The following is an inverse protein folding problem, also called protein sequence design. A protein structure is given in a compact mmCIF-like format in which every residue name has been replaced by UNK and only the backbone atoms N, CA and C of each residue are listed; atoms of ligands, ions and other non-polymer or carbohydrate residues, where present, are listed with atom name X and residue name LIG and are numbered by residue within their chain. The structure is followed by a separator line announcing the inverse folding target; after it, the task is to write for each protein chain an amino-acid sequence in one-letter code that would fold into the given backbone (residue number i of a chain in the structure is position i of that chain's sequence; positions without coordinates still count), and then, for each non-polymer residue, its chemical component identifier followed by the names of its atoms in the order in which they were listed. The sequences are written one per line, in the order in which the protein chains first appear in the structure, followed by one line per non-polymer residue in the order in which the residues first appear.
data_IF_706309100841
#
_entry.id   IF_706309100841
#
_cell.length_a   1.000
_cell.length_b   1.000
_cell.length_c   1.000
_cell.angle_alpha   90.00
_cell.angle_beta   90.00
_cell.angle_gamma   90.00
#
_symmetry.space_group_name_H-M   'P 1'
#
loop_
_entity.id
_entity.type
_entity.pdbx_description
1 polymer ?
#
# COMPACT_ATOMS: atom_id res chain seq x y z
N UNK A 1 8.00 -48.19 21.72
CA UNK A 1 8.24 -46.33 22.48
C UNK A 1 9.21 -45.97 21.43
N UNK A 2 9.48 -45.07 20.67
CA UNK A 2 10.26 -44.80 19.78
C UNK A 2 9.69 -42.76 19.63
N UNK A 3 10.59 -41.76 20.32
CA UNK A 3 10.47 -40.37 20.37
C UNK A 3 11.53 -40.38 18.49
N UNK A 4 10.75 -39.65 17.60
CA UNK A 4 11.71 -39.12 17.06
C UNK A 4 12.74 -38.37 17.38
N UNK A 5 14.38 -38.53 17.76
CA UNK A 5 15.28 -37.67 17.64
C UNK A 5 15.78 -37.38 16.23
N UNK A 6 15.04 -36.30 15.42
CA UNK A 6 16.02 -34.95 14.75
C UNK A 6 14.59 -33.75 14.58
N UNK A 7 15.20 -32.77 15.61
CA UNK A 7 14.35 -31.61 14.32
C UNK A 7 15.57 -30.67 14.73
N UNK A 8 17.00 -30.50 14.23
CA UNK A 8 17.92 -30.10 14.20
C UNK A 8 18.39 -30.04 12.76
N UNK A 9 17.39 -28.54 12.96
CA UNK A 9 17.11 -28.26 11.15
C UNK A 9 16.03 -27.69 10.81
N UNK A 10 15.07 -27.23 11.81
CA UNK A 10 13.72 -26.68 10.82
C UNK A 10 14.14 -25.30 10.70
N UNK A 11 13.53 -24.92 9.70
CA UNK A 11 13.73 -23.88 8.80
C UNK A 11 12.76 -22.31 9.89
N UNK A 12 12.91 -22.65 10.99
CA UNK A 12 12.44 -21.81 12.41
C UNK A 12 13.23 -20.91 12.99
N UNK A 13 14.82 -21.45 12.19
CA UNK A 13 15.51 -20.45 12.87
C UNK A 13 16.36 -19.74 12.28
N UNK A 14 15.90 -19.08 11.17
CA UNK A 14 16.23 -18.24 10.58
C UNK A 14 15.35 -16.68 10.82
N UNK A 15 14.15 -16.89 11.67
CA UNK A 15 13.87 -15.62 11.85
C UNK A 15 13.60 -15.68 13.53
N UNK A 16 14.31 -13.94 14.27
CA UNK A 16 14.06 -13.87 15.01
C UNK A 16 15.49 -13.75 16.26
N UNK A 17 16.43 -13.16 15.59
CA UNK A 17 17.92 -12.76 16.13
C UNK A 17 17.74 -11.98 17.60
N UNK A 18 16.82 -11.41 18.01
CA UNK A 18 16.74 -10.81 19.05
C UNK A 18 15.00 -11.11 19.62
N UNK A 19 14.88 -11.93 20.87
CA UNK A 19 13.70 -11.72 21.56
C UNK A 19 12.82 -10.87 22.08
N UNK A 20 13.81 -9.21 21.85
CA UNK A 20 13.74 -8.94 23.34
C UNK A 20 13.48 -6.98 21.96
N UNK A 21 13.33 -7.56 20.53
CA UNK A 21 12.90 -6.59 19.94
C UNK A 21 11.54 -6.35 19.43
N UNK A 22 11.01 -5.25 19.42
CA UNK A 22 9.29 -4.57 19.65
C UNK A 22 8.74 -5.55 18.18
N UNK A 23 9.60 -5.73 17.23
CA UNK A 23 8.76 -6.72 15.66
C UNK A 23 8.74 -8.34 16.23
N UNK A 24 9.67 -8.65 17.49
CA UNK A 24 9.11 -10.20 17.89
C UNK A 24 7.72 -10.24 18.52
N UNK A 25 8.11 -9.35 19.21
CA UNK A 25 6.77 -8.65 20.39
C UNK A 25 5.40 -8.79 19.77
N UNK A 26 5.61 -7.89 18.58
CA UNK A 26 4.20 -7.56 17.90
C UNK A 26 3.67 -8.80 16.99
N UNK A 27 4.77 -9.65 16.83
CA UNK A 27 4.54 -10.66 15.49
C UNK A 27 4.28 -12.06 16.62
N UNK A 28 4.25 -11.91 17.94
CA UNK A 28 4.03 -12.99 18.56
C UNK A 28 2.88 -12.99 19.41
N UNK A 29 2.30 -11.28 19.16
CA UNK A 29 1.18 -11.31 19.60
C UNK A 29 -0.16 -11.50 18.83
N UNK A 30 0.12 -11.30 16.84
CA UNK A 30 -0.47 -11.52 16.10
C UNK A 30 -0.55 -12.52 15.57
N UNK A 31 0.76 -13.77 16.06
CA UNK A 31 0.59 -15.27 15.95
C UNK A 31 -0.65 -16.02 16.79
N UNK A 32 -0.30 -15.59 18.18
CA UNK A 32 -1.26 -16.18 18.97
C UNK A 32 -2.44 -15.17 19.29
N UNK A 33 -2.80 -14.48 18.18
CA UNK A 33 -4.32 -13.57 18.28
C UNK A 33 -4.71 -13.92 17.13
N UNK A 34 -4.43 -14.09 15.83
CA UNK A 34 -5.19 -14.45 15.00
C UNK A 34 -4.67 -15.84 13.68
N UNK A 35 -5.47 -16.66 13.01
CA UNK A 35 -5.67 -17.47 12.52
C UNK A 35 -4.91 -17.12 11.07
N UNK A 36 -4.46 -17.90 9.89
CA UNK A 36 -3.79 -17.84 8.43
C UNK A 36 -5.47 -17.52 7.89
N UNK A 37 -5.47 -16.70 6.95
CA UNK A 37 -4.89 -15.77 6.45
C UNK A 37 -4.41 -14.18 6.98
N UNK A 38 -5.63 -13.86 8.38
CA UNK A 38 -5.04 -12.42 8.82
C UNK A 38 -3.94 -12.55 9.25
N UNK A 39 -3.54 -13.11 10.33
CA UNK A 39 -2.24 -13.46 10.69
C UNK A 39 -0.92 -13.14 9.76
N UNK A 40 -1.05 -13.27 8.53
CA UNK A 40 -0.16 -12.90 7.74
C UNK A 40 -0.41 -11.68 6.96
N UNK A 41 -1.75 -11.23 6.75
CA UNK A 41 -2.15 -10.08 6.46
C UNK A 41 -1.89 -8.62 7.17
N UNK A 42 -2.07 -8.83 8.68
CA UNK A 42 -1.12 -8.21 9.64
C UNK A 42 -0.01 -8.23 9.89
N UNK A 43 0.76 -9.43 9.87
CA UNK A 43 2.39 -9.80 10.13
C UNK A 43 2.83 -8.66 8.91
N UNK A 44 1.89 -8.52 8.11
CA UNK A 44 2.92 -8.03 6.68
C UNK A 44 3.26 -6.34 7.03
N UNK A 45 1.99 -5.97 8.22
CA UNK A 45 2.29 -4.36 7.97
C UNK A 45 3.41 -4.24 8.95
N UNK A 46 3.70 -4.98 10.19
CA UNK A 46 4.98 -4.76 10.97
C UNK A 46 6.24 -4.95 9.76
N UNK A 47 6.61 -5.81 9.00
CA UNK A 47 7.36 -6.61 8.04
C UNK A 47 8.07 -5.78 7.23
N UNK A 48 6.79 -4.90 6.89
CA UNK A 48 7.17 -4.20 5.20
C UNK A 48 6.76 -2.98 5.92
N UNK A 49 7.03 -2.63 7.08
CA UNK A 49 6.68 -1.30 7.48
C UNK A 49 8.03 -0.30 6.51
N UNK A 50 8.29 1.04 6.99
CA UNK A 50 9.53 1.80 6.12
C UNK A 50 10.30 1.48 7.38
N UNK A 51 9.56 1.66 8.82
CA UNK A 51 10.58 1.56 9.51
C UNK A 51 9.93 0.83 10.45
N UNK A 52 10.28 -0.28 10.77
CA UNK A 52 9.38 -1.77 11.21
C UNK A 52 9.88 -1.79 12.86
N UNK A 53 10.37 -1.28 13.76
CA UNK A 53 10.77 -1.09 15.05
C UNK A 53 9.31 0.04 15.33
N UNK A 54 9.06 1.60 15.02
CA UNK A 54 8.25 2.10 14.89
C UNK A 54 6.84 1.61 14.47
N UNK A 55 6.62 0.75 13.57
CA UNK A 55 5.39 0.16 13.40
C UNK A 55 5.29 -0.86 14.52
N UNK A 56 5.84 -1.79 14.90
CA UNK A 56 5.96 -2.73 15.96
C UNK A 56 5.72 -2.13 17.17
N UNK A 57 5.99 -1.03 17.63
CA UNK A 57 5.84 -0.43 18.68
C UNK A 57 4.58 0.23 18.83
N UNK A 58 4.18 0.83 17.56
CA UNK A 58 2.48 1.70 17.43
C UNK A 58 1.79 0.54 17.60
N UNK A 59 2.04 -0.56 16.95
CA UNK A 59 1.41 -1.52 17.05
C UNK A 59 0.85 -2.16 18.52
N UNK A 60 2.03 -2.47 19.13
CA UNK A 60 1.57 -3.04 20.62
C UNK A 60 1.27 -1.88 21.35
N UNK A 61 1.36 -0.51 21.31
CA UNK A 61 0.46 0.40 22.07
C UNK A 61 -1.05 0.28 21.80
N UNK A 62 -1.72 0.15 20.31
CA UNK A 62 -2.54 0.36 20.08
C UNK A 62 -3.33 -0.43 20.45
N UNK A 63 -2.80 -1.72 20.75
CA UNK A 63 -3.02 -3.57 21.17
C UNK A 63 -2.82 -3.60 22.50
N UNK A 64 -1.91 -2.45 23.39
CA UNK A 64 -2.34 -2.91 24.75
C UNK A 64 -3.50 -2.14 25.56
N UNK A 65 -3.57 -3.62 26.78
CA UNK A 65 -4.55 -3.37 27.17
C UNK A 65 -6.24 -4.19 27.11
N UNK A 66 -6.21 -4.49 25.97
CA UNK A 66 -7.70 -5.07 25.56
C UNK A 66 -7.33 -6.41 24.69
N UNK A 67 -6.01 -6.78 24.56
CA UNK A 67 -6.01 -8.22 24.16
C UNK A 67 -6.02 -8.31 22.87
N UNK A 68 -7.02 -9.76 22.26
CA UNK A 68 -7.33 -10.11 21.18
C UNK A 68 -8.39 -9.74 20.26
N UNK A 69 -9.25 -8.65 21.05
CA UNK A 69 -10.16 -8.10 20.51
C UNK A 69 -9.81 -6.64 19.37
N UNK A 70 -8.98 -6.05 20.36
CA UNK A 70 -7.97 -4.61 20.17
C UNK A 70 -7.11 -5.15 18.60
N UNK A 71 -6.92 -6.11 18.69
CA UNK A 71 -6.05 -6.89 17.42
C UNK A 71 -6.52 -6.92 16.29
N UNK A 72 -8.30 -7.36 16.07
CA UNK A 72 -8.94 -7.70 15.78
C UNK A 72 -9.55 -6.23 15.13
N UNK A 73 -9.99 -5.40 15.85
CA UNK A 73 -10.30 -4.08 15.41
C UNK A 73 -9.16 -3.34 14.91
N UNK A 74 -7.75 -3.72 15.43
CA UNK A 74 -6.52 -3.04 14.74
C UNK A 74 -6.50 -3.87 13.35
N UNK A 75 -6.68 -4.73 12.93
CA UNK A 75 -6.64 -5.83 11.44
C UNK A 75 -8.00 -5.15 10.84
N UNK A 76 -9.06 -4.91 11.78
CA UNK A 76 -10.46 -4.20 10.61
C UNK A 76 -9.59 -2.74 10.35
N UNK A 77 -9.50 -1.81 10.96
CA UNK A 77 -8.71 -0.79 10.64
C UNK A 77 -7.70 -0.87 9.35
N UNK A 78 -6.77 -1.69 9.85
CA UNK A 78 -5.98 -1.84 8.32
C UNK A 78 -6.64 -2.58 6.67
N UNK A 79 -7.08 -2.97 7.56
CA UNK A 79 -8.05 -3.44 5.64
C UNK A 79 -8.62 -2.56 5.21
N UNK A 80 -9.16 -1.85 5.66
CA UNK A 80 -10.09 -0.34 5.61
C UNK A 80 -9.17 0.50 4.78
N UNK A 81 -7.98 0.66 5.55
CA UNK A 81 -6.63 1.68 4.78
C UNK A 81 -6.52 1.01 3.57
N UNK A 82 -5.77 -0.77 3.77
CA UNK A 82 -5.49 -1.15 2.44
C UNK A 82 -6.74 -1.33 1.01
N UNK A 83 -7.99 -1.24 1.46
CA UNK A 83 -9.07 -1.24 0.56
C UNK A 83 -8.67 0.44 0.07
N UNK A 84 -8.45 1.47 0.98
CA UNK A 84 -8.57 3.41 0.41
C UNK A 84 -7.70 3.18 -0.47
N UNK A 85 -6.27 2.60 -0.38
CA UNK A 85 -4.97 2.84 -1.21
C UNK A 85 -5.42 2.23 -2.43
N UNK A 86 -6.04 1.29 -2.64
CA UNK A 86 -6.32 0.62 -4.07
C UNK A 86 -6.46 1.70 -5.28
N UNK A 87 -5.40 1.62 -6.33
CA UNK A 87 -5.85 2.01 -7.30
C UNK A 87 -7.40 1.85 -7.93
N UNK A 88 -8.08 3.44 -8.82
CA UNK A 88 -9.52 3.72 -9.18
C UNK A 88 -9.59 4.33 -10.61
N UNK A 89 -9.98 3.43 -11.18
CA UNK A 89 -10.29 3.81 -12.76
C UNK A 89 -10.99 5.43 -12.60
N UNK A 90 -10.17 6.27 -13.64
CA UNK A 90 -10.71 7.68 -13.55
C UNK A 90 -12.01 7.39 -14.69
N UNK A 91 -13.03 7.67 -13.88
CA UNK A 91 -14.18 8.24 -14.59
C UNK A 91 -14.64 9.62 -15.03
N UNK A 92 -13.95 10.74 -14.55
CA UNK A 92 -14.22 12.29 -15.05
C UNK A 92 -13.01 13.06 -15.01
N UNK A 93 -11.95 12.24 -16.10
CA UNK A 93 -11.01 13.32 -16.37
C UNK A 93 -11.11 14.35 -17.04
N UNK A 94 -10.40 15.39 -17.33
CA UNK A 94 -10.56 16.19 -18.39
C UNK A 94 -10.15 16.18 -19.47
N UNK A 95 -10.63 15.96 -20.76
CA UNK A 95 -10.18 15.50 -22.25
C UNK A 95 -8.53 15.74 -22.97
N UNK A 96 -8.25 17.32 -22.07
CA UNK A 96 -6.95 17.82 -22.46
C UNK A 96 -5.74 16.55 -21.49
N UNK A 97 -6.23 16.61 -20.32
CA UNK A 97 -5.04 16.13 -19.37
C UNK A 97 -5.19 14.25 -20.06
N UNK A 98 -6.24 13.77 -20.50
CA UNK A 98 -6.08 12.53 -20.86
C UNK A 98 -5.68 12.58 -22.32
N UNK A 99 -5.43 13.47 -22.78
CA UNK A 99 -5.00 13.34 -23.78
C UNK A 99 -3.40 13.24 -23.99
N UNK A 100 -3.10 14.30 -23.31
CA UNK A 100 -1.27 14.58 -22.29
C UNK A 100 -0.97 13.05 -21.89
N UNK A 101 -1.61 12.60 -21.12
CA UNK A 101 -1.29 10.98 -20.94
C UNK A 101 -1.47 10.14 -21.92
N UNK A 102 -1.86 10.07 -22.58
CA UNK A 102 -1.92 9.06 -24.17
C UNK A 102 -1.26 9.55 -24.85
N UNK A 103 -0.97 10.57 -24.84
CA UNK A 103 0.82 10.79 -26.14
C UNK A 103 1.86 11.07 -25.12
N UNK A 104 1.68 10.97 -23.98
CA UNK A 104 3.03 10.46 -22.68
C UNK A 104 3.28 8.85 -22.76
N UNK A 105 2.46 8.17 -22.76
CA UNK A 105 2.53 6.93 -22.77
C UNK A 105 2.04 6.07 -24.28
N UNK A 106 2.30 6.90 -25.83
CA UNK A 106 1.82 6.77 -26.85
C UNK A 106 1.07 5.52 -27.06
N UNK A 107 -0.31 6.41 -27.13
CA UNK A 107 -1.38 5.09 -26.53
C UNK A 107 -1.54 3.70 -26.31
N UNK A 108 -0.01 3.31 -25.34
CA UNK A 108 -0.47 1.75 -25.04
C UNK A 108 -0.25 2.00 -23.79
N UNK A 109 -0.46 0.83 -23.18
CA UNK A 109 -0.46 0.25 -21.59
C UNK A 109 1.39 0.53 -21.49
N UNK A 110 1.30 1.57 -20.22
CA UNK A 110 2.36 1.23 -19.79
C UNK A 110 3.71 0.09 -19.71
N UNK A 111 2.38 -1.14 -18.62
CA UNK A 111 3.45 -1.89 -18.75
C UNK A 111 3.39 -3.32 -19.86
N UNK A 112 2.41 -3.53 -20.29
CA UNK A 112 2.76 -4.68 -21.25
C UNK A 112 3.07 -3.99 -22.70
N UNK A 113 3.15 -2.86 -23.01
CA UNK A 113 2.95 -1.80 -24.13
C UNK A 113 1.83 -1.93 -25.56
N UNK A 114 0.67 -2.77 -24.99
CA UNK A 114 0.12 -3.38 -25.69
C UNK A 114 -0.94 -1.61 -26.43
N UNK A 115 -1.66 -2.06 -27.35
CA UNK A 115 -2.19 -0.51 -27.54
C UNK A 115 -3.53 -1.41 -28.15
N UNK A 116 -4.45 0.03 -28.42
CA UNK A 116 -5.82 -0.48 -28.46
C UNK A 116 -6.13 -1.06 -29.90
N UNK A 117 -4.87 -0.91 -30.68
CA UNK A 117 -5.55 -1.35 -32.10
C UNK A 117 -5.29 -2.85 -32.72
N UNK A 118 -4.54 -3.35 -31.40
CA UNK A 118 -4.04 -5.09 -30.91
C UNK A 118 -5.32 -5.56 -30.39
N UNK A 119 -6.24 -6.21 -31.54
CA UNK A 119 -7.27 -7.16 -31.01
C UNK A 119 -7.39 -7.83 -29.94
N UNK A 120 -7.26 -7.63 -28.68
CA UNK A 120 -6.87 -8.67 -27.49
C UNK A 120 -7.63 -7.75 -26.44
N UNK A 121 -9.26 -7.97 -26.50
CA UNK A 121 -9.89 -7.86 -25.36
C UNK A 121 -9.86 -6.96 -23.90
N UNK A 122 -9.66 -5.70 -24.04
CA UNK A 122 -9.08 -5.47 -23.33
C UNK A 122 -8.72 -3.81 -24.03
N UNK A 123 -9.87 -2.74 -23.62
CA UNK A 123 -9.87 -1.31 -23.76
C UNK A 123 -8.65 -0.56 -22.50
N UNK A 124 -7.69 0.25 -23.07
CA UNK A 124 -6.66 1.24 -22.50
C UNK A 124 -7.86 1.98 -20.91
N UNK A 125 -7.45 1.57 -19.85
CA UNK A 125 -7.82 2.28 -18.68
C UNK A 125 -7.19 3.14 -18.35
N UNK A 126 -7.68 4.48 -17.86
CA UNK A 126 -6.67 5.24 -17.60
C UNK A 126 -7.09 5.27 -15.70
N UNK A 127 -6.23 5.03 -14.67
CA UNK A 127 -6.34 4.84 -13.38
C UNK A 127 -5.66 5.62 -12.65
N UNK A 128 -6.00 6.38 -11.52
CA UNK A 128 -5.06 7.01 -10.17
C UNK A 128 -4.40 5.91 -9.67
N UNK A 129 -3.40 6.30 -9.37
CA UNK A 129 -2.30 5.10 -8.10
C UNK A 129 -2.86 5.31 -7.04
N UNK A 130 -3.43 6.42 -6.63
CA UNK A 130 -4.15 7.23 -5.47
C UNK A 130 -5.33 7.94 -5.70
N UNK A 131 -6.74 7.09 -5.14
CA UNK A 131 -7.70 8.07 -5.12
C UNK A 131 -7.41 9.43 -4.55
N UNK A 132 -8.04 10.74 -5.64
CA UNK A 132 -7.83 12.05 -5.23
C UNK A 132 -8.84 12.48 -3.55
N UNK A 133 -9.59 11.69 -3.45
CA UNK A 133 -10.35 11.64 -2.11
C UNK A 133 -10.10 10.90 -1.69
N UNK A 134 -8.57 10.50 -1.45
CA UNK A 134 -8.25 9.90 0.00
C UNK A 134 -8.18 10.12 1.27
N UNK A 135 -7.22 11.38 0.91
CA UNK A 135 -7.69 12.22 2.14
C UNK A 135 -9.00 13.47 2.53
N UNK A 136 -9.91 13.27 1.57
CA UNK A 136 -10.90 14.24 1.57
C UNK A 136 -12.23 13.55 2.42
N UNK A 137 -12.00 12.32 2.86
CA UNK A 137 -12.48 11.54 3.81
C UNK A 137 -12.54 11.40 5.28
N UNK A 138 -13.36 11.85 6.09
CA UNK A 138 -13.78 12.17 7.31
C UNK A 138 -12.78 10.85 8.26
N UNK A 139 -12.45 9.70 7.45
CA UNK A 139 -11.76 8.85 8.17
C UNK A 139 -10.17 8.77 7.76
N UNK A 140 -9.85 10.02 7.05
CA UNK A 140 -8.10 9.92 6.63
C UNK A 140 -8.14 11.39 7.60
N UNK A 141 -8.52 12.32 7.97
CA UNK A 141 -8.35 13.40 8.55
C UNK A 141 -6.97 13.71 8.98
N UNK A 142 -6.44 14.31 8.93
CA UNK A 142 -5.06 14.34 10.13
C UNK A 142 -5.73 13.99 11.66
N UNK A 143 -4.55 13.44 12.02
CA UNK A 143 -4.92 12.71 13.00
C UNK A 143 -5.92 11.81 13.26
N UNK A 144 -6.99 11.45 12.61
CA UNK A 144 -7.54 9.85 12.43
C UNK A 144 -6.61 9.01 12.94
N UNK A 145 -7.80 7.82 13.21
CA UNK A 145 -6.92 6.67 13.56
C UNK A 145 -6.01 5.80 12.62
N UNK A 146 -6.55 5.79 11.34
CA UNK A 146 -6.17 5.51 10.22
C UNK A 146 -5.18 6.27 9.35
N UNK A 147 -5.06 7.31 9.71
CA UNK A 147 -3.82 8.13 9.38
C UNK A 147 -2.90 7.89 9.99
N UNK A 148 -3.05 8.09 11.77
CA UNK A 148 -1.82 6.92 12.31
C UNK A 148 -1.42 5.94 11.94
N UNK A 149 -2.44 4.57 11.53
CA UNK A 149 -1.92 3.79 10.45
C UNK A 149 -0.56 3.92 9.34
N UNK A 150 -1.46 4.66 9.42
CA UNK A 150 -0.81 4.47 8.15
C UNK A 150 0.29 5.27 7.91
N UNK A 151 0.83 6.80 9.04
CA UNK A 151 2.16 7.04 9.38
C UNK A 151 3.24 6.34 9.51
N UNK A 152 2.65 4.80 10.70
CA UNK A 152 3.39 4.23 11.21
C UNK A 152 4.07 3.50 10.07
N UNK A 153 2.86 3.29 9.33
CA UNK A 153 3.85 1.90 7.95
C UNK A 153 4.76 2.62 6.80
N UNK A 154 4.20 3.69 6.61
CA UNK A 154 5.06 4.30 5.00
C UNK A 154 5.80 5.37 6.19
N UNK A 155 5.72 6.04 6.96
CA UNK A 155 6.69 6.87 7.92
C UNK A 155 5.71 8.36 7.31
N UNK A 156 5.99 9.23 8.53
CA UNK A 156 5.28 10.60 8.47
C UNK A 156 5.82 11.62 7.49
N UNK A 157 7.50 11.01 7.07
CA UNK A 157 7.81 12.09 5.70
C UNK A 157 6.95 11.99 4.62
N UNK A 158 6.64 10.41 4.39
CA UNK A 158 6.37 10.07 2.79
C UNK A 158 4.99 10.34 2.86
N UNK A 159 4.22 10.39 4.42
CA UNK A 159 3.08 10.54 4.50
C UNK A 159 2.56 11.72 4.02
N UNK A 160 3.55 13.03 4.67
CA UNK A 160 3.30 14.45 4.29
C UNK A 160 3.44 14.64 2.88
N UNK A 161 5.00 14.25 2.03
CA UNK A 161 5.05 14.46 0.59
C UNK A 161 3.67 13.84 0.08
N UNK A 162 3.14 12.43 0.34
CA UNK A 162 1.96 12.28 -0.43
C UNK A 162 1.05 12.54 -0.24
N UNK A 163 0.76 13.89 0.97
CA UNK A 163 -0.14 14.82 1.14
C UNK A 163 0.27 15.98 0.27
N UNK A 164 1.42 16.20 0.57
CA UNK A 164 1.99 17.82 -0.58
C UNK A 164 1.65 17.57 -2.13
N UNK A 165 1.30 16.37 -2.44
CA UNK A 165 1.43 15.72 -3.90
C UNK A 165 0.19 16.04 -4.51
N UNK A 166 -0.66 15.46 -3.56
CA UNK A 166 -2.33 15.41 -3.45
C UNK A 166 -2.91 16.48 -3.28
N UNK A 167 -2.21 17.79 -2.70
CA UNK A 167 -2.99 18.65 -2.69
C UNK A 167 -3.93 18.64 -1.99
N UNK A 168 -3.91 19.37 -0.44
CA UNK A 168 -4.93 19.63 0.37
C UNK A 168 -5.61 20.90 -0.43
N UNK A 169 -5.24 21.82 -1.37
CA UNK A 169 -5.62 22.99 -2.03
C UNK A 169 -6.00 21.99 -3.69
N UNK A 170 -6.74 21.92 -3.73
CA UNK A 170 -8.08 21.50 -5.21
C UNK A 170 -8.20 22.72 -5.92
N UNK A 171 -7.74 23.64 -5.78
CA UNK A 171 -7.95 25.32 -5.94
C UNK A 171 -6.96 25.52 -6.96
N UNK A 172 -5.85 24.89 -7.19
CA UNK A 172 -4.90 24.99 -8.22
C UNK A 172 -5.08 25.02 -9.54
N UNK A 173 -5.95 25.44 -10.88
CA UNK A 173 -5.63 24.58 -11.99
C UNK A 173 -4.41 24.08 -12.53
N UNK A 174 -3.39 24.43 -12.22
CA UNK A 174 -2.04 24.35 -12.73
C UNK A 174 -1.26 23.03 -12.21
N UNK A 175 -1.63 22.37 -11.53
CA UNK A 175 -0.08 21.22 -11.11
C UNK A 175 -0.74 20.28 -12.07
N UNK A 176 0.14 19.42 -12.45
CA UNK A 176 0.65 18.22 -12.91
C UNK A 176 0.01 16.98 -12.64
N UNK A 177 -1.43 16.69 -12.59
CA UNK A 177 -1.70 15.62 -12.27
C UNK A 177 -1.27 14.39 -12.79
N UNK A 178 -0.62 14.39 -13.73
CA UNK A 178 -0.18 13.15 -15.12
C UNK A 178 0.59 12.36 -13.82
N UNK A 179 1.84 12.84 -12.64
CA UNK A 179 1.96 11.48 -11.85
C UNK A 179 1.34 10.98 -11.26
N UNK A 180 0.01 10.77 -10.81
CA UNK A 180 -0.70 10.20 -10.28
C UNK A 180 -1.51 9.07 -11.08
N UNK A 181 -1.30 9.47 -12.77
CA UNK A 181 -2.21 8.70 -13.48
C UNK A 181 -1.40 7.93 -14.15
N UNK A 182 -1.60 6.51 -14.44
CA UNK A 182 -1.45 5.44 -15.22
C UNK A 182 -1.91 4.81 -16.80
N UNK A 183 -1.76 4.92 -17.53
CA UNK A 183 -2.70 4.14 -18.80
C UNK A 183 -2.42 2.77 -18.88
N UNK A 184 -3.36 1.87 -18.65
CA UNK A 184 -3.32 0.30 -18.22
C UNK A 184 -4.40 -0.47 -19.17
N UNK A 185 -3.97 -1.43 -19.82
CA UNK A 185 -5.04 -2.65 -20.13
C UNK A 185 -5.54 -3.15 -19.02
N UNK A 186 -6.93 -3.37 -19.28
CA UNK A 186 -7.56 -3.99 -17.91
C UNK A 186 -7.35 -5.28 -17.16
N UNK A 187 -6.44 -6.25 -18.02
CA UNK A 187 -5.59 -7.41 -17.54
C UNK A 187 -5.16 -6.97 -16.35
N UNK A 188 -3.97 -5.77 -16.74
CA UNK A 188 -2.69 -5.13 -15.92
C UNK A 188 -3.35 -4.39 -14.82
N UNK A 189 -4.13 -3.43 -15.14
CA UNK A 189 -5.25 -2.92 -13.83
C UNK A 189 -5.77 -4.19 -12.64
N UNK A 190 -5.97 -5.14 -13.16
CA UNK A 190 -6.57 -6.22 -12.41
C UNK A 190 -5.50 -6.70 -11.39
N UNK A 191 -4.02 -7.02 -11.86
CA UNK A 191 -2.91 -7.07 -11.22
C UNK A 191 -1.91 -5.97 -10.62
N UNK A 192 -2.16 -4.73 -11.10
CA UNK A 192 -1.99 -3.56 -10.17
C UNK A 192 -2.96 -3.88 -9.09
N UNK A 193 -4.05 -3.00 -9.44
CA UNK A 193 -5.30 -3.16 -8.10
C UNK A 193 -5.20 -4.50 -6.87
N UNK A 194 -5.00 -5.51 -7.35
CA UNK A 194 -4.53 -6.66 -6.27
C UNK A 194 -2.99 -6.29 -5.84
N UNK A 195 -2.11 -5.77 -5.84
CA UNK A 195 -0.85 -5.52 -5.86
C UNK A 195 0.09 -6.82 -6.34
N UNK A 196 -0.27 -7.40 -6.95
CA UNK A 196 0.52 -8.43 -7.71
C UNK A 196 1.64 -7.76 -8.82
N UNK A 197 1.22 -6.92 -8.86
CA UNK A 197 2.31 -5.87 -9.51
C UNK A 197 2.79 -4.39 -8.84
N UNK A 198 3.84 -3.53 -9.05
CA UNK A 198 4.10 -2.28 -8.56
C UNK A 198 5.32 -1.69 -9.45
N UNK A 199 4.88 -0.10 -9.57
CA UNK A 199 6.00 0.67 -10.23
C UNK A 199 7.16 0.46 -8.58
N UNK A 200 8.40 0.56 -9.11
CA UNK A 200 9.17 1.18 -8.62
C UNK A 200 9.87 2.46 -9.42
N UNK A 201 10.50 3.53 -8.52
CA UNK A 201 11.39 4.57 -9.46
C UNK A 201 12.39 4.32 -9.19
N UNK A 202 12.93 4.34 -10.91
CA UNK A 202 14.23 4.55 -11.61
C UNK A 202 15.27 4.87 -10.64
N UNK A 203 16.35 4.86 -10.24
CA UNK A 203 17.22 5.30 -9.60
C UNK A 203 18.35 6.11 -10.42
N UNK A 204 18.33 6.22 -11.69
CA UNK A 204 18.89 6.99 -12.33
C UNK A 204 17.59 8.48 -13.12
N UNK A 205 17.78 9.39 -12.42
CA UNK A 205 17.45 10.61 -12.82
C UNK A 205 17.11 11.97 -11.94
N UNK A 206 17.89 13.04 -11.62
CA UNK A 206 17.86 14.55 -11.09
C UNK A 206 16.87 14.61 -11.13
N UNK A 207 15.65 14.19 -11.33
CA UNK A 207 14.15 14.87 -11.51
C UNK A 207 13.01 14.35 -10.40
N UNK A 208 13.08 14.95 -9.41
CA UNK A 208 12.42 14.74 -8.17
C UNK A 208 11.71 14.69 -8.11
N UNK A 209 10.42 13.60 -8.82
CA UNK A 209 9.02 13.40 -8.58
C UNK A 209 8.97 11.84 -8.29
N UNK A 210 7.66 12.44 -7.00
CA UNK A 210 7.51 11.01 -6.02
C UNK A 210 6.04 10.97 -6.50
#
# INVERSE_FOLDING_TARGET
MGSPHNISGSASQLFFQNKDSAEYSALSIIAESLAHPQRALLSAFVKHAVDREVASQFFIDEVSGQGKVAVSQFLADWICLLEKVRPVVCTDLEQSLRRNIWQRDGGRCCVSKVGNEQQHDGSLLLAYILSPSFFCGRNIADNSKLYRIFAAFIGESQLQNLQSLMGHDSLSPSRDQSGQLVLLSSHVFEHFRNGRISFKRARNTNISIL
#
